data_IF_782969811891
#
_entry.id   IF_782969811891
#
_cell.length_a   1.000
_cell.length_b   1.000
_cell.length_c   1.000
_cell.angle_alpha   90.00
_cell.angle_beta   90.00
_cell.angle_gamma   90.00
#
_symmetry.space_group_name_H-M   'P 1'
#
loop_
_entity.id
_entity.type
_entity.pdbx_description
1 polymer ?
#
# COMPACT_ATOMS: atom_id res chain seq x y z
N UNK A 1 -8.05 -30.36 0.67
CA UNK A 1 -6.39 -30.02 0.63
C UNK A 1 -6.25 -30.50 2.06
N UNK A 2 -6.65 -29.91 2.94
CA UNK A 2 -6.49 -29.81 4.14
C UNK A 2 -5.75 -31.15 4.68
N UNK A 3 -6.58 -32.08 4.56
CA UNK A 3 -5.97 -33.81 4.92
C UNK A 3 -4.35 -34.04 4.17
N UNK A 4 -4.84 -33.95 2.95
CA UNK A 4 -3.18 -33.87 2.08
C UNK A 4 -1.83 -33.08 2.81
N UNK A 5 -2.06 -31.58 3.29
CA UNK A 5 -1.12 -31.52 3.58
C UNK A 5 -0.94 -31.66 5.44
N UNK A 6 -1.81 -32.60 6.11
CA UNK A 6 -1.53 -32.99 6.91
C UNK A 6 -0.27 -34.26 7.16
N UNK A 7 -1.11 -35.38 6.00
CA UNK A 7 -0.04 -36.35 5.84
C UNK A 7 1.51 -35.64 5.35
N UNK A 8 1.22 -34.84 3.98
CA UNK A 8 2.77 -34.01 4.00
C UNK A 8 3.37 -33.50 5.27
N UNK A 9 3.07 -32.89 6.03
CA UNK A 9 3.59 -32.39 7.01
C UNK A 9 4.52 -33.47 8.35
N UNK A 10 3.57 -34.20 8.18
CA UNK A 10 3.88 -35.88 9.31
C UNK A 10 5.21 -36.44 8.17
N UNK A 11 5.33 -36.06 7.44
CA UNK A 11 6.19 -37.04 6.30
C UNK A 11 5.57 -37.84 5.52
N UNK A 12 4.33 -38.63 5.80
CA UNK A 12 3.73 -39.10 4.77
C UNK A 12 3.51 -38.70 3.14
N UNK A 13 4.49 -38.92 2.74
CA UNK A 13 4.42 -38.41 1.37
C UNK A 13 3.38 -39.17 0.23
N UNK A 14 3.52 -40.16 0.01
CA UNK A 14 2.51 -40.96 -0.96
C UNK A 14 1.49 -40.65 -0.69
N UNK A 15 0.69 -40.64 0.55
CA UNK A 15 -1.30 -40.37 0.95
C UNK A 15 -1.35 -38.88 1.12
N UNK A 16 0.00 -37.90 1.06
CA UNK A 16 -0.41 -36.68 0.53
C UNK A 16 -0.30 -36.47 -1.05
N UNK A 17 0.19 -37.15 -1.84
CA UNK A 17 0.41 -36.94 -3.39
C UNK A 17 -0.52 -37.95 -3.82
N UNK A 18 -1.37 -39.18 -3.14
CA UNK A 18 -2.34 -39.34 -3.60
C UNK A 18 -3.75 -38.56 -3.52
N UNK A 19 -3.76 -37.89 -2.65
CA UNK A 19 -5.09 -36.82 -2.18
C UNK A 19 -4.95 -35.70 -3.02
N UNK A 20 -3.55 -34.80 -3.57
CA UNK A 20 -3.48 -33.98 -4.30
C UNK A 20 -3.62 -34.25 -5.78
N UNK A 21 -2.92 -35.30 -5.83
CA UNK A 21 -3.37 -35.86 -7.67
C UNK A 21 -4.73 -36.31 -8.17
N UNK A 22 -5.57 -36.91 -6.68
CA UNK A 22 -6.85 -36.41 -7.17
C UNK A 22 -7.39 -35.40 -7.32
N UNK A 23 -7.23 -34.19 -6.22
CA UNK A 23 -7.87 -33.09 -6.55
C UNK A 23 -7.58 -32.13 -7.38
N UNK A 24 -6.20 -32.51 -8.39
CA UNK A 24 -5.79 -31.82 -9.21
C UNK A 24 -6.77 -32.29 -10.52
N UNK A 25 -6.96 -33.81 -10.60
CA UNK A 25 -7.92 -34.49 -12.00
C UNK A 25 -9.16 -33.96 -11.38
N UNK A 26 -9.68 -34.07 -10.35
CA UNK A 26 -11.60 -33.11 -10.72
C UNK A 26 -11.21 -31.38 -10.64
N UNK A 27 -9.80 -30.80 -10.61
CA UNK A 27 -10.18 -29.89 -10.90
C UNK A 27 -9.41 -29.15 -12.08
N UNK A 28 -8.71 -29.98 -13.11
CA UNK A 28 -7.74 -29.79 -13.79
C UNK A 28 -6.83 -28.55 -13.29
N UNK A 29 -6.57 -28.39 -12.16
CA UNK A 29 -5.67 -27.05 -11.67
C UNK A 29 -4.43 -27.76 -10.93
N UNK A 30 -3.30 -27.40 -11.77
CA UNK A 30 -2.09 -27.89 -11.07
C UNK A 30 -2.21 -26.97 -9.48
N UNK A 31 -1.63 -28.46 -8.91
CA UNK A 31 -1.51 -28.39 -7.37
C UNK A 31 -0.34 -28.13 -6.55
N UNK A 32 -0.85 -26.76 -6.07
CA UNK A 32 0.43 -26.11 -5.22
C UNK A 32 0.85 -27.21 -3.80
N UNK A 33 0.28 -27.59 -3.44
CA UNK A 33 0.21 -28.72 -2.11
C UNK A 33 0.92 -29.75 -2.79
N UNK A 34 1.26 -30.79 -4.12
CA UNK A 34 1.82 -31.30 -4.93
C UNK A 34 3.17 -31.02 -5.05
N UNK A 35 3.67 -29.46 -5.28
CA UNK A 35 4.59 -29.16 -5.42
C UNK A 35 5.54 -29.06 -4.66
N UNK A 36 4.88 -28.43 -3.28
CA UNK A 36 5.25 -28.43 -1.76
C UNK A 36 5.78 -30.03 -1.36
N UNK A 37 4.44 -30.82 -1.62
CA UNK A 37 5.57 -32.05 -1.53
C UNK A 37 6.56 -32.78 -1.84
N UNK A 38 6.79 -32.31 -3.50
CA UNK A 38 7.84 -33.01 -4.22
C UNK A 38 9.30 -32.37 -3.65
N UNK A 39 8.80 -30.71 -3.16
CA UNK A 39 9.89 -29.80 -2.79
C UNK A 39 10.72 -30.92 -0.99
N UNK A 40 9.34 -30.78 -0.50
CA UNK A 40 9.77 -31.79 0.96
C UNK A 40 10.53 -32.90 0.58
N UNK A 41 10.16 -33.86 -0.60
CA UNK A 41 10.96 -35.46 -1.00
C UNK A 41 12.32 -34.83 -1.91
N UNK A 42 13.03 -33.71 -1.87
CA UNK A 42 14.41 -33.46 -2.78
C UNK A 42 14.03 -33.13 -4.07
N UNK A 43 12.37 -33.70 -4.39
CA UNK A 43 12.68 -33.67 -6.04
C UNK A 43 11.91 -32.55 -7.09
N UNK A 44 13.13 -31.64 -6.68
CA UNK A 44 12.94 -29.95 -6.98
C UNK A 44 12.51 -29.67 -8.53
N UNK A 45 12.81 -30.89 -9.55
CA UNK A 45 12.17 -30.33 -10.76
C UNK A 45 10.82 -30.10 -11.16
N UNK A 46 10.55 -31.71 -10.43
CA UNK A 46 9.42 -31.71 -10.79
C UNK A 46 8.29 -30.50 -9.91
N UNK A 47 8.57 -30.50 -8.68
CA UNK A 47 8.14 -28.98 -8.20
C UNK A 47 8.53 -27.72 -9.16
N UNK A 48 9.19 -27.32 -9.71
CA UNK A 48 9.65 -26.48 -10.84
C UNK A 48 8.69 -26.57 -11.47
N UNK A 49 8.58 -27.28 -12.27
CA UNK A 49 7.61 -28.02 -13.54
C UNK A 49 6.37 -27.43 -12.98
N UNK A 50 5.49 -28.12 -11.40
CA UNK A 50 4.21 -28.04 -11.30
C UNK A 50 4.41 -25.63 -11.16
N UNK A 51 5.31 -25.43 -10.58
CA UNK A 51 5.36 -23.95 -10.37
C UNK A 51 5.08 -23.09 -11.46
N UNK A 52 5.62 -23.68 -12.75
CA UNK A 52 5.94 -23.41 -13.83
C UNK A 52 4.24 -23.19 -14.61
N UNK A 53 3.34 -24.21 -14.29
CA UNK A 53 2.44 -24.72 -15.28
C UNK A 53 1.32 -24.34 -14.14
N UNK A 54 1.25 -23.67 -12.80
CA UNK A 54 1.12 -22.60 -11.71
C UNK A 54 0.29 -21.27 -12.26
N UNK A 55 1.74 -20.47 -12.94
CA UNK A 55 1.89 -19.23 -13.43
C UNK A 55 1.29 -19.30 -15.03
N UNK A 56 1.63 -20.18 -15.59
CA UNK A 56 0.92 -20.31 -16.70
C UNK A 56 -0.71 -20.55 -16.92
N UNK A 57 -1.18 -21.22 -16.18
CA UNK A 57 -2.29 -21.21 -15.75
C UNK A 57 -3.36 -19.90 -15.26
N UNK A 58 -2.30 -19.07 -14.78
CA UNK A 58 -2.87 -17.25 -14.75
C UNK A 58 -3.48 -16.92 -15.41
N UNK A 59 -2.54 -16.44 -16.74
CA UNK A 59 -3.07 -16.47 -18.32
C UNK A 59 -4.20 -16.43 -18.56
N UNK A 60 -4.69 -18.15 -18.12
CA UNK A 60 -6.03 -18.70 -18.44
C UNK A 60 -7.36 -18.56 -17.72
N UNK A 61 -6.69 -18.41 -16.49
CA UNK A 61 -7.56 -18.64 -15.78
C UNK A 61 -7.31 -18.29 -14.27
N UNK A 62 -8.17 -17.57 -13.08
CA UNK A 62 -7.69 -17.17 -11.67
C UNK A 62 -6.94 -18.67 -10.99
N UNK A 63 -5.71 -18.52 -10.60
CA UNK A 63 -5.06 -19.11 -9.86
C UNK A 63 -4.26 -18.71 -8.30
N UNK A 64 -5.00 -18.76 -7.56
CA UNK A 64 -4.62 -17.55 -6.25
C UNK A 64 -3.14 -17.62 -6.18
N UNK A 65 -2.27 -16.23 -6.08
CA UNK A 65 -0.79 -15.79 -6.06
C UNK A 65 -0.44 -16.50 -4.89
N UNK A 66 -0.99 -16.29 -3.25
CA UNK A 66 -0.72 -17.21 -2.07
C UNK A 66 -0.35 -18.48 -2.46
N UNK A 67 -0.77 -19.15 -3.44
CA UNK A 67 -0.55 -20.82 -3.74
C UNK A 67 0.51 -20.55 -4.47
N UNK A 68 1.36 -19.59 -5.09
CA UNK A 68 2.16 -19.80 -5.79
C UNK A 68 3.06 -19.31 -4.91
N UNK A 69 3.53 -18.44 -4.03
CA UNK A 69 4.25 -17.80 -3.47
C UNK A 69 4.76 -18.91 -2.42
N UNK A 70 3.54 -19.84 -2.21
CA UNK A 70 4.08 -20.70 -1.16
C UNK A 70 4.99 -22.04 -1.84
N UNK A 71 4.41 -22.30 -3.16
CA UNK A 71 5.68 -23.51 -3.68
C UNK A 71 6.95 -22.68 -3.80
N UNK A 72 7.51 -21.09 -4.32
CA UNK A 72 8.64 -20.72 -4.21
C UNK A 72 9.02 -20.58 -2.73
N UNK A 73 8.47 -20.57 -1.69
CA UNK A 73 8.79 -20.36 -0.76
C UNK A 73 9.40 -21.66 -0.46
N UNK A 74 8.39 -22.95 -0.53
CA UNK A 74 8.98 -24.43 -0.37
C UNK A 74 10.28 -24.54 -1.13
N UNK A 75 10.33 -24.14 -2.25
CA UNK A 75 11.75 -24.19 -3.29
C UNK A 75 12.88 -23.05 -2.86
N UNK A 76 12.75 -22.35 -1.63
CA UNK A 76 13.41 -21.64 -0.98
C UNK A 76 13.89 -20.06 -1.89
N UNK A 77 12.97 -20.10 -2.55
CA UNK A 77 13.11 -19.19 -3.49
C UNK A 77 12.46 -17.65 -2.95
N UNK A 78 12.96 -17.08 -2.22
CA UNK A 78 12.15 -15.70 -1.00
C UNK A 78 12.01 -14.68 -2.41
N UNK A 79 12.79 -14.75 -3.23
CA UNK A 79 12.92 -13.10 -4.24
C UNK A 79 11.43 -13.36 -5.04
N UNK A 80 11.25 -14.46 -5.65
CA UNK A 80 9.52 -14.97 -6.28
C UNK A 80 8.85 -15.48 -5.25
N UNK A 81 8.77 -15.28 -3.92
CA UNK A 81 7.76 -15.86 -3.21
C UNK A 81 7.25 -14.19 -2.86
N UNK A 82 8.31 -13.50 -2.19
CA UNK A 82 7.83 -12.13 -2.09
C UNK A 82 7.00 -11.45 -2.93
N UNK A 83 7.50 -11.40 -4.51
CA UNK A 83 6.95 -10.82 -5.36
C UNK A 83 5.25 -11.54 -5.49
N UNK A 84 4.99 -12.82 -5.44
CA UNK A 84 3.53 -13.21 -5.70
C UNK A 84 2.65 -12.94 -4.40
N UNK A 85 3.56 -12.49 -3.55
CA UNK A 85 2.58 -12.02 -2.22
C UNK A 85 2.51 -10.85 -2.29
N UNK A 86 3.52 -9.93 -3.10
CA UNK A 86 2.59 -8.34 -3.48
C UNK A 86 1.71 -8.62 -4.50
N UNK A 87 2.00 -9.24 -5.69
CA UNK A 87 0.49 -9.42 -6.16
C UNK A 87 -0.56 -9.90 -5.79
N UNK A 88 -0.31 -10.89 -4.36
CA UNK A 88 -1.78 -11.23 -3.59
C UNK A 88 -2.23 -9.89 -3.19
N UNK A 89 -1.53 -9.53 -2.71
CA UNK A 89 -1.59 -8.06 -1.53
C UNK A 89 -2.68 -6.99 -2.91
N UNK A 90 -1.62 -6.63 -3.53
CA UNK A 90 -2.68 -5.93 -5.06
C UNK A 90 -4.29 -6.33 -5.28
N UNK A 91 -4.39 -7.79 -5.96
CA UNK A 91 -5.21 -8.48 -5.76
C UNK A 91 -6.31 -8.50 -4.27
N UNK A 92 -5.75 -8.07 -3.13
CA UNK A 92 -6.53 -8.08 -2.00
C UNK A 92 -7.06 -9.62 -1.19
N UNK A 93 -6.28 -10.33 -1.65
CA UNK A 93 -6.28 -11.72 -1.26
C UNK A 93 -6.80 -12.01 0.24
N UNK A 94 -7.97 -12.49 0.73
CA UNK A 94 -7.78 -13.09 2.06
C UNK A 94 -6.67 -14.03 2.13
N UNK A 95 -5.94 -14.90 1.49
CA UNK A 95 -5.30 -15.92 2.53
C UNK A 95 -4.27 -14.89 2.98
N UNK A 96 -4.06 -13.63 3.21
CA UNK A 96 -2.98 -13.07 2.84
C UNK A 96 -3.24 -12.39 4.67
N UNK A 97 -4.38 -12.49 5.01
CA UNK A 97 -4.86 -12.23 6.32
C UNK A 97 -4.13 -13.31 7.57
N UNK A 98 -3.66 -14.81 6.99
CA UNK A 98 -3.34 -16.03 7.59
C UNK A 98 -2.10 -16.49 7.33
N UNK A 99 -1.39 -15.81 6.30
CA UNK A 99 -0.08 -16.38 6.15
C UNK A 99 1.15 -16.70 6.98
N UNK A 100 0.61 -15.40 8.27
CA UNK A 100 1.73 -15.33 9.42
C UNK A 100 1.35 -16.94 10.80
N UNK A 101 0.41 -17.62 10.08
CA UNK A 101 0.12 -18.88 10.40
C UNK A 101 0.11 -20.10 9.81
N UNK A 102 0.03 -20.02 8.47
CA UNK A 102 0.58 -21.04 7.47
C UNK A 102 2.05 -21.78 7.23
N UNK A 103 1.98 -22.77 7.61
CA UNK A 103 3.65 -23.86 7.63
C UNK A 103 4.29 -23.87 6.69
N UNK A 104 3.66 -23.13 5.12
CA UNK A 104 4.60 -23.07 3.99
C UNK A 104 5.55 -21.51 4.06
N UNK A 105 4.76 -20.69 4.94
CA UNK A 105 5.35 -19.81 4.80
C UNK A 105 6.48 -19.20 5.91
N UNK A 106 6.66 -20.52 6.89
CA UNK A 106 7.36 -20.67 8.09
C UNK A 106 8.80 -20.00 7.67
N UNK A 107 9.08 -20.49 6.53
CA UNK A 107 10.67 -19.90 5.60
C UNK A 107 10.77 -18.29 5.67
N UNK A 108 10.02 -17.42 5.96
CA UNK A 108 9.94 -16.51 5.55
C UNK A 108 9.75 -15.34 6.82
N UNK A 109 9.42 -15.91 7.42
CA UNK A 109 9.58 -15.10 9.04
C UNK A 109 10.72 -14.52 9.83
N UNK A 110 11.81 -15.20 9.20
CA UNK A 110 13.47 -14.67 9.42
C UNK A 110 13.55 -13.94 8.11
N UNK A 111 12.88 -13.84 6.81
CA UNK A 111 13.19 -12.36 6.28
C UNK A 111 12.66 -11.00 6.55
N UNK A 112 13.39 -10.02 7.11
CA UNK A 112 12.94 -8.64 6.93
C UNK A 112 12.00 -7.85 6.12
N UNK A 113 11.30 -8.54 5.11
CA UNK A 113 10.31 -8.24 4.38
C UNK A 113 9.25 -8.47 5.04
N UNK A 114 8.80 -9.60 5.32
CA UNK A 114 7.96 -10.47 6.01
C UNK A 114 7.13 -9.75 6.75
N UNK A 115 7.30 -9.13 8.20
CA UNK A 115 7.31 -7.79 9.06
C UNK A 115 6.11 -6.80 8.83
N UNK A 116 7.00 -6.12 7.79
CA UNK A 116 6.53 -5.10 6.60
C UNK A 116 5.23 -5.33 5.77
N UNK A 117 5.36 -6.74 5.15
CA UNK A 117 4.49 -7.14 4.48
C UNK A 117 2.84 -7.10 5.37
N UNK A 118 3.11 -8.04 6.63
CA UNK A 118 2.28 -8.30 7.60
C UNK A 118 1.90 -6.91 8.18
N UNK A 119 2.34 -5.75 8.55
CA UNK A 119 2.33 -4.54 8.83
C UNK A 119 1.03 -3.63 7.80
N UNK A 120 1.65 -3.70 6.53
CA UNK A 120 0.65 -3.38 5.34
C UNK A 120 -1.27 -4.04 5.48
N UNK A 121 -1.07 -5.22 5.73
CA UNK A 121 -2.36 -6.18 5.26
C UNK A 121 -3.17 -6.00 6.73
N UNK A 122 -2.09 -5.31 7.81
CA UNK A 122 -3.26 -4.92 9.28
C UNK A 122 -3.82 -3.61 9.23
N UNK A 123 -2.09 -2.61 8.98
CA UNK A 123 -2.93 -1.02 8.29
C UNK A 123 -3.82 -1.30 7.65
N UNK A 124 -4.17 -1.67 6.77
CA UNK A 124 -5.62 -1.46 5.79
C UNK A 124 -6.64 -2.05 6.19
N UNK A 125 -7.16 -2.99 7.54
CA UNK A 125 -8.40 -3.08 8.27
C UNK A 125 -8.58 -2.16 9.35
N UNK A 126 -7.49 -1.36 9.77
CA UNK A 126 -7.75 -0.36 10.85
C UNK A 126 -7.72 1.17 10.37
N UNK A 127 -7.28 1.32 9.10
CA UNK A 127 -7.48 2.52 8.48
C UNK A 127 -9.12 3.64 8.82
N UNK A 128 -9.04 4.74 9.80
CA UNK A 128 -9.80 4.92 10.31
C UNK A 128 -10.59 6.22 9.48
N UNK A 129 -9.55 6.65 8.74
CA UNK A 129 -9.43 7.80 7.71
C UNK A 129 -9.08 7.20 6.51
N UNK A 130 -9.55 8.03 5.93
CA UNK A 130 -9.37 7.31 4.25
C UNK A 130 -9.09 8.74 3.08
N UNK A 131 -8.19 9.18 2.17
CA UNK A 131 -8.41 9.92 1.25
C UNK A 131 -9.65 9.59 0.05
N UNK A 132 -10.67 10.46 -0.05
CA UNK A 132 -11.60 10.17 -0.82
C UNK A 132 -11.67 10.92 -2.02
N UNK A 133 -10.89 12.27 -2.13
CA UNK A 133 -10.50 12.45 -3.36
C UNK A 133 -8.99 13.57 -3.33
N UNK A 134 -8.68 13.70 -3.92
CA UNK A 134 -7.31 14.57 -4.44
C UNK A 134 -7.65 15.43 -5.80
N UNK A 135 -8.08 16.59 -5.85
CA UNK A 135 -8.45 17.44 -7.07
C UNK A 135 -7.95 18.58 -7.18
N UNK A 136 -6.83 18.65 -7.91
CA UNK A 136 -6.33 19.99 -8.21
C UNK A 136 -6.92 20.55 -9.50
N UNK A 137 -6.30 21.71 -9.06
CA UNK A 137 -7.01 23.08 -10.54
C UNK A 137 -6.05 24.04 -9.76
N UNK A 138 -5.91 24.91 -11.60
CA UNK A 138 -4.87 25.91 -11.69
C UNK A 138 -5.76 26.80 -11.23
N UNK A 139 -5.17 27.97 -10.65
CA UNK A 139 -5.89 29.74 -10.73
C UNK A 139 -5.17 30.13 -11.47
N UNK A 140 -6.12 31.40 -12.72
CA UNK A 140 -5.92 32.23 -13.22
C UNK A 140 -5.20 33.65 -12.55
N UNK A 141 -3.54 33.60 -12.10
CA UNK A 141 -3.08 34.64 -11.11
C UNK A 141 -2.13 35.40 -12.23
N UNK A 142 -2.51 36.90 -12.54
CA UNK A 142 -1.01 37.24 -13.45
C UNK A 142 -0.11 37.70 -12.84
N UNK A 143 0.03 37.77 -11.31
CA UNK A 143 0.90 38.09 -10.54
C UNK A 143 1.86 36.93 -10.15
N UNK A 144 1.47 35.65 -10.21
CA UNK A 144 2.56 34.22 -10.88
C UNK A 144 2.68 33.12 -11.67
N UNK A 145 3.74 33.16 -11.72
CA UNK A 145 3.73 31.98 -12.78
C UNK A 145 3.17 30.56 -12.72
N UNK A 146 2.64 30.01 -11.43
CA UNK A 146 1.86 29.42 -11.19
C UNK A 146 1.12 29.29 -9.89
N UNK A 147 -0.33 29.25 -9.77
CA UNK A 147 -1.38 29.14 -8.91
C UNK A 147 -1.87 28.29 -9.01
N UNK A 148 -2.25 27.50 -7.88
CA UNK A 148 -2.95 25.91 -8.03
C UNK A 148 -3.62 25.87 -6.63
N UNK A 149 -4.73 25.23 -6.73
CA UNK A 149 -5.87 24.95 -5.43
C UNK A 149 -5.54 22.96 -5.30
N UNK A 150 -5.23 22.58 -4.51
CA UNK A 150 -5.61 21.13 -3.74
C UNK A 150 -6.76 21.32 -3.19
N UNK A 151 -8.25 20.72 -3.55
CA UNK A 151 -9.01 20.02 -2.95
C UNK A 151 -8.72 18.82 -1.97
N UNK A 152 -8.90 18.61 -0.83
CA UNK A 152 -8.18 17.32 -0.21
C UNK A 152 -9.36 16.31 0.61
N UNK A 153 -10.25 15.34 0.03
CA UNK A 153 -11.03 15.21 0.98
C UNK A 153 -11.04 14.10 1.55
N UNK A 154 -11.03 14.17 2.85
CA UNK A 154 -10.93 13.00 3.82
C UNK A 154 -12.17 12.17 4.53
N UNK A 155 -12.25 11.10 4.36
CA UNK A 155 -13.89 10.31 5.02
C UNK A 155 -12.99 9.99 6.15
N UNK A 156 -13.80 9.86 7.04
CA UNK A 156 -13.62 8.43 8.51
C UNK A 156 -14.57 7.48 8.06
N UNK A 157 -14.33 6.35 9.17
CA UNK A 157 -15.36 5.60 8.99
C UNK A 157 -16.45 5.53 10.01
N UNK A 158 -17.50 5.34 9.70
CA UNK A 158 -18.58 5.50 10.28
C UNK A 158 -18.45 4.66 12.11
N UNK A 159 -18.44 5.46 12.81
CA UNK A 159 -18.29 5.55 14.35
C UNK A 159 -17.00 5.78 14.86
N UNK A 160 -16.59 6.45 14.30
CA UNK A 160 -14.81 7.03 14.45
C UNK A 160 -15.02 7.64 16.17
N UNK A 161 -14.41 7.40 16.74
CA UNK A 161 -14.73 8.24 18.21
C UNK A 161 -13.89 9.77 18.02
N UNK A 162 -14.20 10.93 18.93
CA UNK A 162 -14.18 11.87 18.67
C UNK A 162 -12.80 12.53 19.82
N UNK A 163 -12.16 13.21 19.65
CA UNK A 163 -11.08 13.46 20.81
C UNK A 163 -9.47 13.07 20.73
N UNK A 164 -9.84 12.14 19.43
CA UNK A 164 -8.42 11.57 18.65
C UNK A 164 -7.45 12.96 17.42
N UNK A 165 -6.20 12.77 17.58
CA UNK A 165 -5.42 13.67 16.94
C UNK A 165 -5.74 12.73 15.02
N UNK A 166 -6.06 14.19 14.50
CA UNK A 166 -5.79 13.78 12.95
C UNK A 166 -5.01 15.13 12.36
N UNK A 167 -4.10 14.73 11.45
CA UNK A 167 -3.11 15.18 10.77
C UNK A 167 -3.42 15.01 9.67
N UNK A 168 -3.11 15.44 8.67
CA UNK A 168 -3.51 15.90 7.08
C UNK A 168 -2.32 16.70 6.65
N UNK A 169 -1.42 15.69 5.99
CA UNK A 169 0.06 16.27 5.83
C UNK A 169 0.28 16.70 3.92
N UNK A 170 0.05 17.70 3.51
CA UNK A 170 0.50 18.10 2.07
C UNK A 170 1.54 18.35 1.86
N UNK A 171 2.64 18.06 1.06
CA UNK A 171 3.62 18.25 0.55
C UNK A 171 3.61 18.78 -0.71
N UNK A 172 4.31 19.86 -1.42
CA UNK A 172 4.43 20.20 -2.86
C UNK A 172 5.63 19.94 -3.08
N UNK A 173 6.37 19.42 -4.62
CA UNK A 173 7.23 19.53 -5.41
C UNK A 173 7.36 20.32 -6.71
N UNK A 174 8.43 20.79 -6.57
CA UNK A 174 9.08 21.28 -8.17
C UNK A 174 10.33 20.81 -8.92
N UNK A 175 9.96 20.54 -10.20
CA UNK A 175 11.19 19.94 -11.05
C UNK A 175 12.00 21.87 -11.50
N UNK A 176 13.46 21.47 -10.58
CA UNK A 176 14.65 22.16 -11.04
C UNK A 176 14.91 22.21 -12.24
N UNK A 177 15.69 22.68 -13.00
CA UNK A 177 16.06 23.46 -14.34
C UNK A 177 16.98 22.04 -15.18
N UNK A 178 17.28 21.19 -14.35
CA UNK A 178 17.72 19.83 -14.35
C UNK A 178 16.72 18.66 -14.28
N UNK A 179 15.51 19.13 -14.19
CA UNK A 179 14.15 17.74 -14.07
C UNK A 179 14.54 16.82 -12.84
N UNK A 180 15.01 17.25 -11.48
CA UNK A 180 14.93 16.97 -10.11
C UNK A 180 14.08 17.54 -9.35
N UNK A 181 13.25 16.37 -8.87
CA UNK A 181 12.44 16.47 -7.96
C UNK A 181 12.92 16.77 -6.83
N UNK A 182 12.07 18.09 -5.69
CA UNK A 182 12.90 18.54 -4.80
C UNK A 182 11.82 18.62 -4.12
N UNK A 183 11.35 18.84 -2.79
CA UNK A 183 10.37 19.90 -1.67
C UNK A 183 10.04 21.29 -2.46
N UNK A 184 9.32 21.88 -2.54
CA UNK A 184 8.72 22.92 -2.67
C UNK A 184 9.54 24.62 -2.18
N UNK A 185 9.66 25.06 -2.71
CA UNK A 185 10.08 26.54 -2.30
C UNK A 185 8.69 27.61 -2.44
N UNK A 186 7.86 27.20 -3.31
CA UNK A 186 7.08 28.34 -3.73
C UNK A 186 5.82 28.37 -1.97
N UNK A 187 4.92 29.72 -2.13
CA UNK A 187 4.34 29.60 -0.97
C UNK A 187 3.08 28.84 -0.91
N UNK A 188 3.22 28.26 0.37
CA UNK A 188 1.77 27.30 0.58
C UNK A 188 1.24 28.26 1.49
N UNK A 189 -0.49 27.95 1.20
CA UNK A 189 -1.51 27.84 1.95
C UNK A 189 -2.44 26.73 2.69
N UNK A 190 -3.12 26.95 3.44
CA UNK A 190 -4.36 26.19 3.55
C UNK A 190 -5.23 26.34 4.51
N UNK A 191 -6.29 26.02 4.17
CA UNK A 191 -8.01 26.33 4.27
C UNK A 191 -8.93 25.26 4.65
N UNK A 192 -9.61 24.98 5.19
CA UNK A 192 -10.80 23.70 5.38
C UNK A 192 -12.02 24.90 5.18
N UNK A 193 -12.17 24.12 4.10
CA UNK A 193 -13.51 24.20 3.40
C UNK A 193 -15.02 23.71 4.31
N UNK A 194 -14.38 22.97 5.09
CA UNK A 194 -16.07 21.96 6.03
C UNK A 194 -15.67 22.83 7.38
N UNK A 195 -16.48 23.23 7.73
CA UNK A 195 -16.61 23.51 9.23
C UNK A 195 -17.06 22.41 9.78
N UNK A 196 -16.08 21.52 10.22
CA UNK A 196 -16.50 20.66 10.95
C UNK A 196 -16.19 20.41 12.81
N UNK A 197 -16.98 20.26 13.73
CA UNK A 197 -16.51 19.90 14.76
C UNK A 197 -16.52 18.39 15.09
N UNK A 198 -15.29 18.09 14.35
CA UNK A 198 -14.26 16.58 14.71
C UNK A 198 -14.71 15.69 13.72
N UNK A 199 -14.32 14.17 13.92
CA UNK A 199 -14.56 13.03 13.16
C UNK A 199 -15.32 12.45 13.25
N UNK A 200 -15.97 12.41 14.36
CA UNK A 200 -17.24 11.51 14.05
C UNK A 200 -18.70 11.09 13.42
N UNK A 201 -19.27 12.22 12.63
CA UNK A 201 -19.70 11.87 11.33
C UNK A 201 -19.17 11.51 10.51
N UNK A 202 -19.77 10.81 9.61
CA UNK A 202 -19.43 9.56 8.67
C UNK A 202 -18.91 10.62 7.08
N UNK A 203 -19.27 11.94 7.37
CA UNK A 203 -19.17 12.80 6.14
C UNK A 203 -17.69 13.09 5.67
N UNK A 204 -17.51 13.67 3.85
CA UNK A 204 -16.12 14.28 4.01
C UNK A 204 -15.72 15.55 4.74
N UNK A 205 -14.54 15.28 5.24
CA UNK A 205 -13.91 16.54 5.39
C UNK A 205 -13.58 17.44 4.21
N UNK A 206 -12.96 18.61 3.94
CA UNK A 206 -12.12 18.96 2.61
C UNK A 206 -11.28 19.99 3.33
N UNK A 207 -10.14 19.93 3.19
CA UNK A 207 -8.80 20.94 3.10
C UNK A 207 -8.58 21.54 1.90
N UNK A 208 -8.57 22.97 2.12
CA UNK A 208 -7.82 22.99 0.47
C UNK A 208 -6.72 23.54 0.46
N UNK A 209 -5.30 23.28 -0.26
CA UNK A 209 -4.07 23.38 0.12
C UNK A 209 -3.62 24.26 -0.89
N UNK A 210 -2.71 25.70 -0.70
CA UNK A 210 -2.91 26.44 -2.15
C UNK A 210 -1.46 26.36 -2.59
N UNK A 211 -0.66 26.24 -3.88
CA UNK A 211 0.45 26.76 -4.05
C UNK A 211 0.20 28.06 -4.65
N UNK A 212 1.53 28.69 -4.72
CA UNK A 212 1.90 29.96 -5.16
C UNK A 212 3.21 30.29 -5.68
N UNK A 213 3.57 30.14 -6.96
CA UNK A 213 5.07 30.80 -7.54
C UNK A 213 5.17 32.23 -8.20
N UNK A 214 5.38 32.92 -7.47
CA UNK A 214 5.10 33.98 -7.72
C UNK A 214 6.16 34.15 -9.31
N UNK A 215 6.46 35.42 -10.24
CA UNK A 215 7.01 35.76 -11.34
C UNK A 215 7.66 36.62 -10.77
N UNK A 216 7.92 37.52 -10.19
CA UNK A 216 8.92 38.78 -10.01
C UNK A 216 9.84 38.46 -8.57
N UNK A 217 9.71 37.50 -7.86
CA UNK A 217 10.20 37.94 -6.51
C UNK A 217 11.87 36.76 -7.21
N UNK A 218 12.99 37.47 -6.90
CA UNK A 218 14.29 36.99 -7.17
C UNK A 218 14.78 35.72 -6.08
N UNK A 219 13.68 35.44 -5.45
CA UNK A 219 14.12 34.45 -4.19
C UNK A 219 14.22 33.04 -5.23
N UNK A 220 12.83 33.25 -6.54
CA UNK A 220 12.13 32.09 -7.22
C UNK A 220 12.48 31.88 -8.87
N UNK A 221 13.77 33.01 -8.85
CA UNK A 221 14.19 33.05 -10.20
C UNK A 221 15.10 32.11 -10.26
N UNK A 222 15.37 30.59 -9.36
CA UNK A 222 16.12 29.98 -9.99
C UNK A 222 15.36 28.50 -10.87
N UNK A 223 14.21 28.86 -11.79
CA UNK A 223 13.78 28.45 -12.55
C UNK A 223 13.05 27.12 -12.13
N UNK A 224 12.83 26.46 -11.19
CA UNK A 224 11.92 25.48 -10.74
C UNK A 224 10.88 25.63 -11.29
N UNK A 225 9.78 24.91 -11.61
CA UNK A 225 8.31 24.57 -12.00
C UNK A 225 7.56 23.28 -11.20
N UNK A 226 6.61 23.87 -11.14
CA UNK A 226 5.75 22.62 -10.54
C UNK A 226 5.88 21.53 -10.66
N UNK A 227 6.24 20.21 -9.80
CA UNK A 227 6.36 19.00 -10.61
C UNK A 227 5.13 18.23 -9.89
N UNK A 228 4.34 18.40 -8.92
CA UNK A 228 3.30 17.47 -8.37
C UNK A 228 2.96 17.80 -6.49
N UNK A 229 2.52 16.51 -5.97
CA UNK A 229 2.24 16.53 -4.66
C UNK A 229 1.74 15.32 -4.25
N UNK A 230 2.30 15.19 -2.84
CA UNK A 230 1.84 14.06 -1.90
C UNK A 230 0.85 14.87 -0.58
N UNK A 231 -0.32 13.57 -0.39
CA UNK A 231 -1.13 13.81 0.57
C UNK A 231 -0.92 12.42 1.79
N UNK A 232 -0.82 12.73 2.48
CA UNK A 232 -0.93 11.93 3.78
C UNK A 232 -1.98 12.11 4.95
N UNK A 233 -2.62 11.18 5.38
CA UNK A 233 -3.41 11.57 6.55
C UNK A 233 -2.92 10.16 7.53
N UNK A 234 -2.97 11.15 9.03
CA UNK A 234 -2.62 10.43 10.23
C UNK A 234 -3.68 10.73 11.29
N UNK A 235 -3.94 9.26 11.73
CA UNK A 235 -4.74 9.64 13.12
C UNK A 235 -3.98 8.71 14.47
N UNK A 236 -3.91 9.63 15.42
CA UNK A 236 -3.06 9.57 16.83
C UNK A 236 -1.97 9.07 16.17
N UNK A 237 -1.26 9.71 15.10
CA UNK A 237 0.15 9.47 14.68
C UNK A 237 0.41 8.40 13.75
N UNK A 238 -0.63 7.61 13.54
CA UNK A 238 -0.58 6.55 12.43
C UNK A 238 -0.75 6.60 10.85
N UNK A 239 -0.16 6.49 10.12
CA UNK A 239 -0.44 7.28 9.09
C UNK A 239 -1.44 5.92 8.23
N UNK A 240 -2.61 6.42 7.97
CA UNK A 240 -3.88 5.75 7.52
C UNK A 240 -3.64 5.56 5.99
N UNK A 241 -3.82 6.78 5.18
CA UNK A 241 -3.93 6.59 3.38
C UNK A 241 -3.19 7.85 3.25
N UNK A 242 -2.40 7.25 1.71
CA UNK A 242 -1.26 8.36 1.23
C UNK A 242 -2.03 8.58 -0.33
N UNK A 243 -2.03 9.40 -0.88
CA UNK A 243 -1.91 10.05 -2.59
C UNK A 243 -0.98 10.27 -2.75
N UNK A 244 -0.52 10.74 -4.11
CA UNK A 244 0.19 11.36 -4.41
C UNK A 244 0.03 11.73 -6.09
N UNK A 245 0.64 12.48 -6.88
CA UNK A 245 0.63 13.05 -8.13
C UNK A 245 1.47 13.80 -8.52
N UNK A 246 2.78 13.48 -9.02
CA UNK A 246 2.67 12.03 -9.54
C UNK A 246 2.99 10.93 -8.52
N UNK A 247 2.21 9.18 -9.19
CA UNK A 247 2.62 8.44 -7.98
C UNK A 247 3.80 8.08 -7.39
N UNK A 248 5.56 7.87 -7.97
CA UNK A 248 6.54 8.06 -7.91
C UNK A 248 6.69 8.71 -6.65
N UNK A 249 6.07 10.19 -6.63
CA UNK A 249 6.89 10.88 -5.39
C UNK A 249 6.88 9.90 -4.01
N UNK A 250 6.03 9.54 -3.53
CA UNK A 250 5.56 8.70 -2.09
C UNK A 250 6.87 7.55 -2.07
N UNK A 251 7.72 7.05 -3.29
CA UNK A 251 8.48 6.23 -3.42
C UNK A 251 9.96 7.52 -2.94
N UNK A 252 9.84 8.21 -3.50
CA UNK A 252 11.14 9.41 -3.88
C UNK A 252 11.36 10.05 -2.54
N UNK A 253 10.08 10.36 -1.89
CA UNK A 253 9.75 10.64 -0.75
C UNK A 253 9.36 10.45 0.41
N UNK A 254 9.99 8.96 1.21
CA UNK A 254 9.09 8.62 2.18
C UNK A 254 8.77 9.54 3.48
N UNK A 255 7.55 9.66 3.77
CA UNK A 255 7.55 10.53 4.71
C UNK A 255 8.26 10.33 6.34
N UNK A 256 8.74 11.60 6.50
CA UNK A 256 9.78 11.31 7.66
C UNK A 256 8.61 10.83 8.81
N UNK A 257 9.06 9.81 9.36
CA UNK A 257 8.63 9.54 11.35
C UNK A 257 9.11 10.46 12.06
N UNK A 258 9.40 11.57 11.78
CA UNK A 258 9.99 12.82 12.56
C UNK A 258 9.35 14.20 12.66
N UNK A 259 8.18 14.27 12.98
CA UNK A 259 7.55 15.77 13.00
C UNK A 259 8.56 17.24 13.18
N UNK A 260 8.80 17.75 11.12
CA UNK A 260 8.96 18.99 11.64
C UNK A 260 7.95 20.10 11.33
N UNK A 261 6.98 19.88 10.73
CA UNK A 261 6.31 21.02 10.50
C UNK A 261 4.62 21.05 10.50
N UNK A 262 3.60 21.37 11.40
CA UNK A 262 2.02 21.50 11.54
C UNK A 262 1.87 21.94 10.59
N UNK A 263 0.66 21.10 9.54
CA UNK A 263 -0.41 22.12 9.32
C UNK A 263 -1.40 21.81 10.30
N UNK A 264 -1.90 23.60 10.38
CA UNK A 264 -3.18 24.31 11.45
C UNK A 264 -3.73 22.80 11.79
N UNK A 265 -3.46 22.32 13.07
CA UNK A 265 -4.37 21.42 14.03
C UNK A 265 -6.02 21.95 13.51
N UNK A 266 -6.95 21.11 13.85
CA UNK A 266 -8.01 20.47 13.45
C UNK A 266 -8.73 22.25 14.45
N UNK A 267 -10.33 22.95 14.03
CA UNK A 267 -10.54 24.22 13.98
C UNK A 267 -10.71 24.31 15.37
N UNK A 268 -10.11 25.05 16.01
CA UNK A 268 -9.89 25.84 17.28
C UNK A 268 -11.31 25.71 18.24
N UNK A 269 -11.72 24.74 19.09
CA UNK A 269 -12.68 25.41 20.08
C UNK A 269 -13.28 24.28 20.09
N UNK A 270 -13.58 23.62 21.60
CA UNK A 270 -13.24 24.26 23.24
C UNK A 270 -13.47 23.51 24.00
N UNK A 271 -12.60 23.22 25.08
CA UNK A 271 -13.54 23.06 26.53
C UNK A 271 -14.29 23.79 27.02
N UNK A 272 -15.23 23.12 27.85
CA UNK A 272 -14.73 23.25 29.55
C UNK A 272 -14.59 21.71 29.83
#
# INVERSE_FOLDING_TARGET
SVLAAAYREKGNFPEAIALYTKAQEATHVPSSGLAITYTRMGREMEARNILAQLVRARDKRYVSAPLIAAVSTALGDKVEAFHWLEVAYDEHSGVLQWIAFLPEFRALHSDARFPHLLQRISASHDTILKIAETTLSEINDPKAQSHFNLKVGVKPRPGTPNGHAVRIVVSFYDLTKDNKMMPTNAQIGYHWLTSANGWAEAAPRFLEATYVRPKTQTFFADGRRYGGFTVRVYFDGQLQDSRASPPHLLTLFPGEDHLTNPPPDAPPGSSP
#
